data_IF_359176414755
#
_entry.id   IF_359176414755
#
_cell.length_a   1.000
_cell.length_b   1.000
_cell.length_c   1.000
_cell.angle_alpha   90.00
_cell.angle_beta   90.00
_cell.angle_gamma   90.00
#
_symmetry.space_group_name_H-M   'P 1'
#
loop_
_entity.id
_entity.type
_entity.pdbx_description
1 polymer ?
#
# COMPACT_ATOMS: atom_id res chain seq x y z
N UNK A 1 -23.29 26.91 4.57
CA UNK A 1 -22.00 26.52 4.35
C UNK A 1 -21.93 25.47 3.04
N UNK A 2 -21.90 26.26 1.66
CA UNK A 2 -21.99 25.70 0.81
C UNK A 2 -21.01 24.25 0.34
N UNK A 3 -21.64 23.35 0.78
CA UNK A 3 -21.01 21.74 0.08
C UNK A 3 -21.07 21.82 -1.42
N UNK A 4 -20.11 22.72 -1.65
CA UNK A 4 -19.24 22.64 -3.39
C UNK A 4 -18.98 21.38 -3.55
N UNK A 5 -20.06 19.95 -3.88
CA UNK A 5 -19.25 18.86 -4.30
C UNK A 5 -19.48 19.33 -5.94
N UNK A 6 -18.55 18.94 -6.79
CA UNK A 6 -17.45 19.85 -6.60
C UNK A 6 -16.72 19.94 -8.07
N UNK A 7 -16.53 21.29 -8.37
CA UNK A 7 -16.29 21.53 -10.13
C UNK A 7 -15.98 20.63 -10.99
N UNK A 8 -16.43 20.45 -11.70
CA UNK A 8 -15.59 19.39 -12.70
C UNK A 8 -14.45 19.88 -13.33
N UNK A 9 -13.28 18.84 -13.26
CA UNK A 9 -11.82 19.36 -13.35
C UNK A 9 -11.49 18.26 -15.01
N UNK A 10 -10.99 18.87 -15.65
CA UNK A 10 -10.26 18.73 -16.73
C UNK A 10 -8.71 17.67 -16.61
N UNK A 11 -8.55 16.77 -17.20
CA UNK A 11 -7.40 15.89 -16.33
C UNK A 11 -6.42 15.70 -18.13
N UNK A 12 -5.67 16.88 -18.03
CA UNK A 12 -4.56 16.83 -19.44
C UNK A 12 -3.69 15.58 -19.49
N UNK A 13 -3.62 15.19 -20.56
CA UNK A 13 -2.56 13.89 -21.26
C UNK A 13 -3.46 12.35 -20.95
N UNK A 14 -4.42 12.78 -20.30
CA UNK A 14 -5.26 11.47 -20.11
C UNK A 14 -5.64 11.39 -21.16
N UNK A 15 -5.72 9.63 -21.56
CA UNK A 15 -6.70 8.98 -21.92
C UNK A 15 -7.17 8.11 -22.12
N UNK A 16 -8.61 8.26 -22.66
CA UNK A 16 -9.82 7.27 -22.40
C UNK A 16 -9.04 5.78 -22.49
N UNK A 17 -9.83 4.95 -21.42
CA UNK A 17 -9.56 3.77 -21.41
C UNK A 17 -10.70 2.97 -22.19
N UNK A 18 -12.07 3.10 -22.45
CA UNK A 18 -12.85 2.83 -23.85
C UNK A 18 -12.83 3.46 -24.67
N UNK A 19 -12.24 4.08 -25.04
CA UNK A 19 -12.24 5.23 -26.29
C UNK A 19 -10.76 5.12 -27.02
N UNK A 20 -9.53 5.02 -26.14
CA UNK A 20 -8.56 5.62 -26.60
C UNK A 20 -8.04 7.25 -27.07
N UNK A 21 -9.47 8.17 -26.66
CA UNK A 21 -9.18 9.59 -27.25
C UNK A 21 -8.58 9.79 -25.72
N UNK A 22 -7.70 11.18 -26.33
CA UNK A 22 -6.56 11.87 -25.43
C UNK A 22 -7.73 13.56 -25.19
N UNK A 23 -7.04 13.46 -23.74
CA UNK A 23 -7.29 15.12 -23.52
C UNK A 23 -9.18 15.22 -23.28
N UNK A 24 -9.89 14.07 -23.42
CA UNK A 24 -11.79 13.93 -22.74
C UNK A 24 -11.90 13.47 -21.65
N UNK A 25 -11.21 13.50 -20.62
CA UNK A 25 -11.38 12.82 -19.10
C UNK A 25 -11.59 13.86 -18.12
N UNK A 26 -12.45 13.66 -17.49
CA UNK A 26 -12.74 15.28 -16.59
C UNK A 26 -12.75 14.39 -15.08
N UNK A 27 -12.79 14.82 -13.77
CA UNK A 27 -12.66 14.33 -12.45
C UNK A 27 -13.88 15.40 -11.45
N UNK A 28 -14.56 14.65 -10.58
CA UNK A 28 -15.40 15.31 -9.95
C UNK A 28 -15.87 14.35 -8.73
N UNK A 29 -15.73 15.07 -8.03
CA UNK A 29 -16.42 14.55 -6.36
C UNK A 29 -17.87 14.45 -6.28
N UNK A 30 -18.48 13.36 -5.56
CA UNK A 30 -19.89 13.35 -5.74
C UNK A 30 -20.17 12.89 -4.30
N UNK A 31 -19.25 12.48 -3.32
CA UNK A 31 -19.34 12.68 -1.77
C UNK A 31 -17.62 12.91 -1.35
N UNK A 32 -17.45 12.69 -0.08
CA UNK A 32 -16.04 12.83 0.77
C UNK A 32 -15.51 11.79 0.22
N UNK A 33 -15.93 10.86 0.05
CA UNK A 33 -15.42 9.51 -0.02
C UNK A 33 -15.06 8.86 -1.46
N UNK A 34 -15.72 9.87 -2.67
CA UNK A 34 -16.61 8.86 -4.08
C UNK A 34 -15.93 10.32 -4.70
N UNK A 35 -15.26 9.97 -6.14
CA UNK A 35 -14.55 11.12 -6.99
C UNK A 35 -14.84 10.09 -8.34
N UNK A 36 -15.53 10.62 -8.95
CA UNK A 36 -15.78 9.91 -10.59
C UNK A 36 -14.79 10.64 -11.86
N UNK A 37 -13.99 9.35 -12.52
CA UNK A 37 -13.63 10.30 -13.80
C UNK A 37 -14.61 9.74 -14.93
N UNK A 38 -14.74 10.69 -15.73
CA UNK A 38 -15.43 10.57 -16.69
C UNK A 38 -15.30 11.10 -18.33
N UNK A 39 -15.25 10.10 -19.20
CA UNK A 39 -15.03 10.72 -20.40
C UNK A 39 -16.19 11.63 -21.26
N UNK A 40 -16.00 12.34 -21.13
CA UNK A 40 -16.81 13.48 -22.17
C UNK A 40 -17.31 13.83 -23.74
N UNK A 41 -16.19 11.92 -24.41
CA UNK A 41 -16.71 11.47 -25.57
C UNK A 41 -17.71 10.36 -25.95
N UNK A 42 -17.09 9.28 -25.47
CA UNK A 42 -18.21 8.31 -24.74
C UNK A 42 -18.79 7.56 -23.49
N UNK A 43 -18.96 8.81 -22.83
CA UNK A 43 -19.60 8.27 -21.80
C UNK A 43 -18.94 7.77 -20.56
N UNK A 44 -18.08 6.59 -20.81
CA UNK A 44 -16.93 6.06 -19.67
C UNK A 44 -17.28 7.03 -18.35
N UNK A 45 -17.61 5.61 -17.17
CA UNK A 45 -17.36 6.36 -15.63
C UNK A 45 -16.67 5.69 -15.24
N UNK A 46 -16.01 5.68 -14.35
CA UNK A 46 -14.91 4.99 -13.19
C UNK A 46 -15.34 5.82 -11.87
N UNK A 47 -15.47 4.95 -10.89
CA UNK A 47 -15.92 5.56 -9.12
C UNK A 47 -14.56 4.94 -8.83
N UNK A 48 -13.62 6.09 -8.17
CA UNK A 48 -12.39 5.89 -7.29
C UNK A 48 -12.70 6.62 -5.80
N UNK A 49 -12.77 5.06 -4.68
CA UNK A 49 -12.48 5.57 -3.53
C UNK A 49 -11.83 6.01 -3.28
N UNK A 50 -11.33 6.80 -2.35
CA UNK A 50 -10.84 7.31 -1.29
C UNK A 50 -10.83 6.62 -0.06
N UNK A 51 -11.70 5.61 0.59
CA UNK A 51 -11.61 4.46 1.84
C UNK A 51 -10.65 3.41 1.26
N UNK A 52 -9.40 3.33 1.16
CA UNK A 52 -8.70 2.62 1.06
C UNK A 52 -8.06 2.40 2.36
N UNK A 53 -8.84 1.69 3.31
CA UNK A 53 -8.38 1.48 4.64
C UNK A 53 -6.80 0.97 4.45
N UNK A 54 -6.30 0.83 5.86
CA UNK A 54 -5.20 0.49 5.67
C UNK A 54 -4.51 -0.66 4.68
N UNK A 55 -3.78 0.09 3.93
CA UNK A 55 -2.91 -0.57 3.07
C UNK A 55 -1.90 -1.07 3.41
N UNK A 56 -1.99 -2.25 4.01
CA UNK A 56 -0.70 -3.17 4.64
C UNK A 56 0.63 -3.35 3.24
N UNK A 57 0.99 -2.40 3.74
CA UNK A 57 2.29 -2.99 2.89
C UNK A 57 3.11 -4.23 2.82
N UNK A 58 2.89 -4.26 0.99
CA UNK A 58 3.54 -5.32 0.60
C UNK A 58 4.72 -6.01 0.82
N UNK A 59 4.76 -7.48 1.20
CA UNK A 59 5.95 -7.87 1.77
C UNK A 59 6.86 -7.67 0.65
N UNK A 60 7.98 -6.98 0.65
CA UNK A 60 8.74 -7.00 -0.43
C UNK A 60 10.75 -8.04 0.22
N UNK A 61 11.47 -8.22 -0.77
CA UNK A 61 12.49 -8.55 -0.53
C UNK A 61 13.28 -7.67 0.43
N UNK A 62 13.47 -6.14 -0.05
CA UNK A 62 13.34 -5.11 0.61
C UNK A 62 12.92 -5.05 2.19
N UNK A 63 11.77 -5.34 2.37
CA UNK A 63 11.05 -4.91 3.39
C UNK A 63 11.06 -6.07 4.62
N UNK A 64 12.18 -7.06 4.47
CA UNK A 64 12.56 -8.14 5.21
C UNK A 64 13.81 -7.61 5.85
N UNK A 65 13.79 -7.64 7.46
CA UNK A 65 14.94 -7.05 8.14
C UNK A 65 16.29 -8.03 8.10
N UNK A 66 17.03 -7.39 8.01
CA UNK A 66 18.37 -8.25 7.76
C UNK A 66 19.16 -8.60 9.43
N UNK A 67 19.88 -9.37 9.19
CA UNK A 67 20.47 -9.29 10.21
C UNK A 67 21.65 -8.16 10.77
N UNK A 68 21.02 -7.87 12.53
CA UNK A 68 21.59 -6.95 12.46
C UNK A 68 20.53 -5.50 12.49
N UNK A 69 19.74 -5.43 11.60
CA UNK A 69 19.18 -4.17 11.77
C UNK A 69 18.17 -4.11 12.67
N UNK A 70 17.55 -2.51 12.64
CA UNK A 70 16.45 -2.65 13.80
C UNK A 70 15.38 -3.29 13.00
N UNK A 71 14.19 -4.11 13.87
CA UNK A 71 13.20 -4.16 13.88
C UNK A 71 12.41 -3.37 13.16
N UNK A 72 11.23 -3.10 12.67
CA UNK A 72 10.25 -2.59 12.21
C UNK A 72 9.61 -2.42 13.65
N UNK A 73 8.70 -1.59 14.15
CA UNK A 73 8.15 -1.05 15.47
C UNK A 73 7.09 -2.07 15.82
N UNK A 74 6.32 -3.11 14.38
CA UNK A 74 5.51 -4.12 14.79
C UNK A 74 6.10 -5.46 14.94
N UNK A 75 7.03 -5.89 15.20
CA UNK A 75 7.91 -7.13 15.27
C UNK A 75 8.37 -7.48 16.63
N UNK A 76 8.71 -8.87 16.49
CA UNK A 76 9.26 -9.27 17.84
C UNK A 76 10.51 -9.06 17.73
N UNK A 77 11.17 -9.30 18.57
CA UNK A 77 12.76 -8.66 18.52
C UNK A 77 13.71 -10.25 18.52
N UNK A 78 14.13 -10.51 17.29
CA UNK A 78 14.49 -11.81 17.14
C UNK A 78 15.97 -11.88 18.08
N UNK A 79 16.55 -12.42 19.10
CA UNK A 79 17.99 -12.92 19.25
C UNK A 79 18.27 -13.85 18.98
N UNK A 80 19.37 -14.22 18.53
CA UNK A 80 20.05 -15.00 18.15
C UNK A 80 20.74 -15.82 19.50
N UNK A 81 20.49 -17.50 19.65
CA UNK A 81 20.56 -17.64 20.76
C UNK A 81 22.17 -18.65 20.17
N UNK A 82 22.98 -18.56 21.01
CA UNK A 82 23.83 -19.64 20.94
C UNK A 82 23.69 -21.11 21.32
N UNK A 83 23.80 -22.26 20.68
CA UNK A 83 23.60 -23.56 20.50
C UNK A 83 25.10 -24.15 21.61
N UNK A 84 25.32 -24.21 22.63
CA UNK A 84 25.73 -25.25 23.64
C UNK A 84 26.20 -26.62 22.58
N UNK A 85 27.16 -26.72 22.53
CA UNK A 85 27.46 -28.11 21.91
C UNK A 85 27.36 -29.14 23.33
N UNK A 86 26.55 -30.11 23.21
CA UNK A 86 26.34 -31.06 24.42
C UNK A 86 27.41 -32.06 25.19
N UNK A 87 29.09 -31.43 23.93
CA UNK A 87 30.33 -32.24 24.10
C UNK A 87 31.17 -31.19 24.84
N UNK A 88 30.65 -29.87 25.30
CA UNK A 88 32.23 -29.05 26.61
C UNK A 88 31.50 -29.38 27.59
N UNK A 89 31.66 -30.85 27.51
CA UNK A 89 31.36 -31.56 28.86
C UNK A 89 32.54 -31.33 30.01
N UNK A 90 32.10 -30.21 31.24
CA UNK A 90 32.48 -30.74 32.47
C UNK A 90 32.19 -31.74 33.36
N UNK A 91 32.87 -32.82 32.98
CA UNK A 91 32.89 -34.05 34.06
C UNK A 91 31.67 -34.45 34.59
N UNK A 92 30.55 -34.80 33.42
CA UNK A 92 29.82 -36.69 34.82
C UNK A 92 30.92 -37.20 34.96
N UNK A 93 31.14 -37.31 36.90
CA UNK A 93 31.77 -38.29 37.41
C UNK A 93 30.64 -39.31 37.60
N UNK A 94 30.03 -40.46 36.57
CA UNK A 94 29.53 -41.72 37.41
C UNK A 94 30.25 -42.33 38.48
N UNK A 95 29.68 -42.39 39.24
CA UNK A 95 29.70 -43.10 40.85
C UNK A 95 28.56 -43.80 41.07
#
# INVERSE_FOLDING_TARGET
MATVFNQRRFIAGAVCPKCAEMDKTVMYRISDLEQIRECVRCGFKESIRDDTGKIEEPTTRVNSPRLGEQALAHEDEIHVVSLIDPRDGKGRKDH
#
